data_IF_482252528493
#
_entry.id   IF_482252528493
#
_cell.length_a   1.000
_cell.length_b   1.000
_cell.length_c   1.000
_cell.angle_alpha   90.00
_cell.angle_beta   90.00
_cell.angle_gamma   90.00
#
_symmetry.space_group_name_H-M   'P 1'
#
loop_
_entity.id
_entity.type
_entity.pdbx_description
1 polymer ?
#
# COMPACT_ATOMS: atom_id res chain seq x y z
N UNK A 1 18.64 -1.72 2.03
CA UNK A 1 17.92 -2.10 0.88
C UNK A 1 16.62 -1.29 0.88
N UNK A 2 15.60 -0.20 0.12
CA UNK A 2 14.84 0.06 0.12
C UNK A 2 13.66 -0.77 0.71
N UNK A 3 12.58 -0.39 1.29
CA UNK A 3 11.16 -1.10 1.71
C UNK A 3 10.32 -0.08 0.42
N UNK A 4 9.35 -1.03 -0.04
CA UNK A 4 8.54 -0.02 -1.02
C UNK A 4 7.15 -0.74 -0.35
N UNK A 5 6.35 0.60 -0.60
CA UNK A 5 4.77 0.68 -0.16
C UNK A 5 4.35 1.60 -1.45
N UNK A 6 3.07 0.86 -1.90
CA UNK A 6 2.87 1.69 -3.37
C UNK A 6 0.98 1.61 -3.30
N UNK A 7 0.96 2.88 -3.60
CA UNK A 7 -0.74 3.19 -3.59
C UNK A 7 -0.97 3.12 -4.85
N UNK A 8 -1.60 2.31 -5.54
CA UNK A 8 -1.94 1.93 -6.89
C UNK A 8 -3.52 2.44 -6.87
N UNK A 9 -3.10 3.94 -7.71
CA UNK A 9 -4.61 4.50 -7.71
C UNK A 9 -5.38 4.68 -8.96
N UNK A 10 -6.88 4.32 -8.49
CA UNK A 10 -7.55 4.63 -9.49
C UNK A 10 -8.40 6.18 -10.48
N UNK A 11 -8.17 6.77 -9.36
CA UNK A 11 -7.70 8.41 -9.42
C UNK A 11 -6.63 9.66 -9.72
N UNK A 12 -6.68 9.97 -10.88
CA UNK A 12 -5.34 10.68 -11.30
C UNK A 12 -5.44 12.12 -11.10
N UNK A 13 -6.39 12.30 -9.98
CA UNK A 13 -6.25 13.82 -9.22
C UNK A 13 -5.12 14.48 -8.98
N UNK A 14 -4.97 15.87 -9.44
CA UNK A 14 -3.64 16.50 -8.43
C UNK A 14 -3.50 16.63 -7.48
N UNK A 15 -3.02 16.40 -6.31
CA UNK A 15 -2.78 16.47 -4.90
C UNK A 15 -1.65 17.10 -4.47
N UNK A 16 -1.92 18.30 -4.41
CA UNK A 16 -1.11 19.61 -4.23
C UNK A 16 -0.49 19.41 -2.95
N UNK A 17 0.85 19.75 -3.23
CA UNK A 17 1.81 19.96 -1.67
C UNK A 17 1.46 20.12 -0.48
N UNK A 18 0.64 21.28 -0.56
CA UNK A 18 0.16 22.20 0.48
C UNK A 18 -0.97 20.93 1.56
N UNK A 19 -1.69 20.11 0.57
CA UNK A 19 -2.51 19.24 0.81
C UNK A 19 -1.96 18.21 1.68
N UNK A 20 -0.56 17.41 1.07
CA UNK A 20 0.60 17.29 1.93
C UNK A 20 0.88 17.73 3.31
N UNK A 21 1.01 18.62 3.26
CA UNK A 21 1.59 19.98 4.19
C UNK A 21 0.46 19.68 5.63
N UNK A 22 -0.51 19.99 5.00
CA UNK A 22 -1.55 19.84 5.99
C UNK A 22 -2.56 18.81 6.60
N UNK A 23 -2.03 17.24 5.52
CA UNK A 23 -1.97 16.40 6.66
C UNK A 23 -0.98 16.05 7.58
N UNK A 24 0.25 16.53 7.46
CA UNK A 24 1.15 16.21 8.39
C UNK A 24 0.78 17.18 9.64
N UNK A 25 0.42 18.63 9.34
CA UNK A 25 0.11 20.01 10.29
C UNK A 25 -0.88 18.96 10.96
N UNK A 26 -2.11 18.78 10.51
CA UNK A 26 -3.24 17.95 11.20
C UNK A 26 -3.20 16.69 12.14
N UNK A 27 -1.94 15.84 12.04
CA UNK A 27 -1.55 14.56 12.51
C UNK A 27 -0.36 15.09 13.46
N UNK A 28 -0.17 16.53 14.01
CA UNK A 28 1.08 17.22 14.39
C UNK A 28 2.61 16.09 14.20
N UNK A 29 2.46 15.89 12.74
CA UNK A 29 3.65 15.61 12.90
C UNK A 29 5.24 16.39 11.99
N UNK A 30 6.30 16.47 12.46
CA UNK A 30 6.94 17.60 12.33
C UNK A 30 8.40 16.59 11.16
N UNK A 31 7.82 17.42 9.80
CA UNK A 31 8.87 16.62 8.46
C UNK A 31 8.82 17.97 7.49
N UNK A 32 9.30 18.12 6.79
CA UNK A 32 9.30 18.69 5.58
C UNK A 32 9.52 17.68 4.54
N UNK A 33 8.93 18.53 3.35
CA UNK A 33 8.41 18.22 1.86
C UNK A 33 9.40 19.03 1.20
N UNK A 34 9.96 18.04 -0.06
CA UNK A 34 10.69 18.76 -1.01
C UNK A 34 10.67 18.02 -1.97
N UNK A 35 10.08 18.87 -3.01
CA UNK A 35 8.88 18.47 -4.27
C UNK A 35 10.35 18.41 -5.48
N UNK A 36 10.51 18.19 -6.39
CA UNK A 36 11.52 18.15 -7.48
C UNK A 36 10.95 19.26 -8.74
N UNK A 37 9.42 20.03 -8.04
CA UNK A 37 9.39 21.12 -8.92
C UNK A 37 8.42 22.07 -7.99
N UNK A 38 8.46 22.83 -7.46
CA UNK A 38 8.09 24.04 -6.32
C UNK A 38 6.28 24.25 -7.14
N UNK A 39 6.17 23.68 -8.46
CA UNK A 39 4.80 24.08 -8.88
C UNK A 39 3.95 23.00 -9.25
N UNK A 40 2.74 22.84 -8.84
CA UNK A 40 1.79 21.53 -9.44
C UNK A 40 2.23 21.13 -10.80
N UNK A 41 2.49 20.21 -11.38
CA UNK A 41 2.17 18.78 -10.64
C UNK A 41 3.42 18.14 -10.49
N UNK A 42 3.72 18.09 -9.17
CA UNK A 42 5.05 17.25 -8.86
C UNK A 42 5.07 15.58 -9.37
N UNK A 43 6.29 15.83 -9.90
CA UNK A 43 6.95 14.13 -9.70
C UNK A 43 7.23 13.32 -8.46
N UNK A 44 8.44 13.77 -7.97
CA UNK A 44 8.99 13.29 -6.69
C UNK A 44 8.80 14.43 -5.53
N UNK A 45 8.52 13.76 -4.54
CA UNK A 45 8.86 14.89 -2.78
C UNK A 45 10.23 13.45 -2.76
N UNK A 46 11.10 14.39 -2.45
CA UNK A 46 11.95 13.91 -0.28
C UNK A 46 11.03 14.31 0.51
N UNK A 47 10.97 13.34 1.54
CA UNK A 47 10.60 13.43 3.21
C UNK A 47 11.42 13.88 3.81
N UNK A 48 11.72 14.88 4.52
CA UNK A 48 13.01 14.83 5.30
C UNK A 48 11.94 15.22 6.75
N UNK A 49 13.16 14.37 8.08
CA UNK A 49 12.80 14.15 9.43
C UNK A 49 13.30 15.73 9.91
N UNK A 50 12.64 16.23 10.66
CA UNK A 50 12.91 17.67 11.67
C UNK A 50 14.56 17.81 11.62
N UNK A 51 15.44 16.39 11.97
CA UNK A 51 16.68 16.45 11.58
C UNK A 51 17.15 16.44 10.38
N UNK A 52 16.31 16.93 9.08
CA UNK A 52 16.85 16.58 8.28
C UNK A 52 17.79 15.59 7.24
N UNK A 53 17.44 14.20 8.14
CA UNK A 53 17.22 12.70 7.41
C UNK A 53 16.33 12.19 6.59
N UNK A 54 16.39 12.10 5.43
CA UNK A 54 15.37 11.51 4.40
C UNK A 54 14.58 9.99 5.05
N UNK A 55 13.68 10.42 5.25
CA UNK A 55 12.48 9.82 5.91
C UNK A 55 11.92 8.40 4.79
N UNK A 56 11.50 9.03 3.60
CA UNK A 56 10.83 8.37 2.33
C UNK A 56 10.92 9.22 1.08
N UNK A 57 11.18 8.62 -0.18
CA UNK A 57 11.03 9.45 -1.29
C UNK A 57 9.68 9.07 -2.10
N UNK A 58 8.78 9.97 -2.88
CA UNK A 58 7.58 9.65 -3.41
C UNK A 58 7.50 9.67 -4.27
N UNK A 59 7.46 8.80 -5.26
CA UNK A 59 7.73 9.05 -6.92
C UNK A 59 5.92 8.62 -7.62
N UNK A 60 5.23 9.55 -7.94
CA UNK A 60 4.12 9.64 -9.18
C UNK A 60 4.05 9.01 -9.91
N UNK A 61 3.79 8.29 -10.78
CA UNK A 61 4.22 7.71 -12.23
C UNK A 61 2.50 7.08 -12.87
N UNK A 62 2.04 8.06 -13.70
CA UNK A 62 0.98 7.77 -14.40
C UNK A 62 0.86 6.63 -15.18
N UNK A 63 0.05 5.87 -15.29
CA UNK A 63 -0.02 4.44 -16.09
C UNK A 63 -0.85 4.78 -17.61
N UNK A 64 0.64 4.48 -18.30
CA UNK A 64 -0.08 4.42 -19.94
C UNK A 64 0.66 3.73 -20.72
N UNK A 65 0.53 3.11 -21.89
CA UNK A 65 1.53 1.94 -22.76
C UNK A 65 2.58 2.28 -22.68
N UNK A 66 3.40 1.06 -21.94
CA UNK A 66 4.78 1.53 -22.56
C UNK A 66 5.36 2.40 -21.46
N UNK A 67 4.90 2.63 -20.59
CA UNK A 67 5.47 3.69 -19.58
C UNK A 67 5.83 2.36 -18.10
N UNK A 68 6.83 3.02 -17.17
CA UNK A 68 7.36 2.22 -16.13
C UNK A 68 6.33 1.70 -15.51
N UNK A 69 5.29 2.24 -14.88
CA UNK A 69 4.04 2.16 -14.17
C UNK A 69 3.17 0.87 -14.76
N UNK A 70 3.25 1.13 -16.11
CA UNK A 70 2.70 -0.18 -16.63
C UNK A 70 3.46 -1.34 -16.69
N UNK A 71 4.37 -1.14 -17.03
CA UNK A 71 5.47 -2.22 -16.72
C UNK A 71 5.77 -2.99 -15.40
N UNK A 72 5.54 -2.40 -14.39
CA UNK A 72 5.06 -2.85 -12.67
C UNK A 72 3.89 -3.48 -12.55
N UNK A 73 2.85 -2.60 -12.97
CA UNK A 73 1.53 -3.80 -13.15
C UNK A 73 1.63 -4.97 -14.04
N UNK A 74 2.16 -5.08 -14.64
CA UNK A 74 2.45 -6.23 -15.41
C UNK A 74 3.35 -7.09 -14.34
N UNK A 75 4.20 -6.85 -14.34
CA UNK A 75 5.01 -7.58 -12.87
C UNK A 75 3.89 -8.03 -12.38
N UNK A 76 3.42 -7.18 -11.05
CA UNK A 76 2.90 -7.66 -10.35
C UNK A 76 1.55 -8.79 -10.86
N UNK A 77 0.96 -8.72 -11.91
CA UNK A 77 0.29 -9.40 -12.61
C UNK A 77 0.77 -10.97 -12.52
N UNK A 78 2.00 -11.35 -13.41
CA UNK A 78 3.21 -12.18 -12.93
C UNK A 78 3.18 -12.85 -12.10
N UNK A 79 3.63 -11.63 -11.09
CA UNK A 79 3.83 -12.25 -9.50
C UNK A 79 2.50 -12.66 -8.65
N UNK A 80 1.59 -12.32 -8.60
CA UNK A 80 0.19 -12.86 -8.44
C UNK A 80 -0.37 -13.89 -8.20
N UNK A 81 0.08 -14.37 -9.54
CA UNK A 81 -0.29 -16.27 -10.17
C UNK A 81 0.02 -16.91 -8.88
N UNK A 82 1.35 -16.68 -8.46
CA UNK A 82 1.98 -17.71 -7.43
C UNK A 82 1.38 -17.75 -6.34
N UNK A 83 0.76 -16.78 -5.99
CA UNK A 83 -0.09 -16.80 -4.59
C UNK A 83 -0.91 -16.93 -4.32
N UNK A 84 -1.51 -16.82 -2.90
CA UNK A 84 -3.04 -17.57 -2.15
C UNK A 84 -3.80 -15.96 -1.63
N UNK A 85 -5.35 -16.00 -1.71
CA UNK A 85 -6.00 -17.03 -1.76
C UNK A 85 -6.22 -16.45 -3.72
N UNK A 86 -7.12 -17.49 -4.28
CA UNK A 86 -7.11 -17.97 -5.69
C UNK A 86 -8.15 -16.80 -6.10
N UNK A 87 -8.99 -16.36 -5.15
CA UNK A 87 -10.13 -15.43 -5.38
C UNK A 87 -9.72 -14.31 -5.05
N UNK A 88 -8.38 -14.01 -4.83
CA UNK A 88 -8.30 -12.34 -4.69
C UNK A 88 -7.38 -12.13 -5.98
N UNK A 89 -6.42 -13.34 -6.18
CA UNK A 89 -5.79 -13.32 -7.44
C UNK A 89 -6.73 -12.78 -8.77
N UNK A 90 -8.17 -13.47 -8.71
CA UNK A 90 -8.81 -13.07 -9.94
C UNK A 90 -9.29 -12.17 -9.95
N UNK A 91 -9.53 -11.27 -8.42
CA UNK A 91 -9.62 -9.98 -8.13
C UNK A 91 -9.14 -8.97 -9.28
N UNK A 92 -7.82 -9.13 -8.02
CA UNK A 92 -6.46 -8.17 -8.02
C UNK A 92 -6.58 -8.20 -9.66
N UNK A 93 -6.35 -8.85 -10.31
CA UNK A 93 -5.49 -8.86 -12.00
C UNK A 93 -6.60 -8.41 -13.04
N UNK A 94 -8.12 -8.68 -12.59
CA UNK A 94 -9.55 -7.43 -13.11
C UNK A 94 -9.15 -6.04 -12.70
N UNK A 95 -8.67 -5.61 -11.38
CA UNK A 95 -8.87 -4.67 -10.64
C UNK A 95 -7.62 -3.77 -11.20
N UNK A 96 -6.75 -4.30 -11.75
CA UNK A 96 -5.39 -3.10 -12.18
C UNK A 96 -5.78 -2.44 -13.76
N UNK A 97 -6.64 -3.16 -14.54
CA UNK A 97 -7.24 -2.67 -15.34
C UNK A 97 -7.58 -0.68 -14.88
N UNK A 98 -8.26 -0.86 -13.72
CA UNK A 98 -8.37 0.47 -13.13
C UNK A 98 -7.44 1.56 -12.82
N UNK A 99 -5.98 0.73 -12.59
CA UNK A 99 -5.28 1.74 -12.46
C UNK A 99 -4.93 2.91 -12.96
N UNK A 100 -4.15 4.08 -12.68
CA UNK A 100 -3.99 5.55 -13.18
C UNK A 100 -2.99 5.92 -13.09
N UNK A 101 -2.62 5.83 -11.60
CA UNK A 101 -1.15 6.34 -11.11
C UNK A 101 -0.97 5.24 -10.20
N UNK A 102 0.24 5.15 -10.18
CA UNK A 102 1.11 4.83 -8.71
C UNK A 102 2.18 5.84 -8.62
N UNK A 103 1.91 5.78 -6.86
CA UNK A 103 2.40 6.36 -6.04
C UNK A 103 3.63 5.02 -5.64
N UNK A 104 4.97 5.02 -5.20
CA UNK A 104 5.86 4.65 -5.30
C UNK A 104 6.41 5.21 -3.88
N UNK A 105 6.32 4.53 -2.78
CA UNK A 105 7.02 4.97 -1.42
C UNK A 105 8.44 4.40 -1.08
N UNK A 106 9.50 5.05 -1.67
CA UNK A 106 10.91 4.57 -0.92
C UNK A 106 11.13 4.80 0.47
N UNK A 107 10.69 3.76 1.20
CA UNK A 107 10.81 3.99 2.56
C UNK A 107 12.16 3.52 3.21
N UNK A 108 12.91 4.37 3.92
CA UNK A 108 14.57 4.28 4.25
C UNK A 108 14.69 3.56 5.50
N UNK A 109 15.39 2.97 6.18
CA UNK A 109 15.87 2.31 7.38
C UNK A 109 15.72 3.98 8.53
N UNK A 110 15.59 4.78 8.46
CA UNK A 110 15.57 5.86 9.24
C UNK A 110 13.87 6.48 9.45
N UNK A 111 12.94 5.83 8.88
CA UNK A 111 11.28 6.09 9.34
C UNK A 111 11.42 5.10 9.63
N UNK A 112 11.63 3.51 10.16
CA UNK A 112 11.75 2.69 10.89
C UNK A 112 12.11 2.79 12.47
N UNK A 113 12.54 3.97 12.86
CA UNK A 113 13.66 4.28 13.58
C UNK A 113 12.58 5.67 14.91
N UNK A 114 12.02 5.28 15.91
CA UNK A 114 11.09 5.79 16.39
C UNK A 114 9.40 6.33 16.21
N UNK A 115 8.96 8.00 16.43
CA UNK A 115 7.41 7.88 15.73
C UNK A 115 8.06 8.18 14.19
N UNK A 116 9.03 8.28 13.27
CA UNK A 116 8.63 8.63 12.02
C UNK A 116 8.03 7.90 10.63
N UNK A 117 7.78 6.74 11.37
CA UNK A 117 7.14 5.83 10.71
C UNK A 117 5.35 6.07 10.56
N UNK A 118 5.08 7.35 11.05
CA UNK A 118 3.59 8.10 11.27
C UNK A 118 3.69 9.02 10.30
N UNK A 119 4.48 9.53 10.03
CA UNK A 119 5.42 10.49 8.91
C UNK A 119 4.61 9.61 7.50
N UNK A 120 5.04 8.62 7.39
CA UNK A 120 4.94 7.84 5.97
C UNK A 120 3.67 7.39 6.11
N UNK A 121 2.85 6.85 7.40
CA UNK A 121 1.44 6.39 7.27
C UNK A 121 1.07 7.96 6.64
N UNK A 122 0.90 9.19 7.69
CA UNK A 122 -0.11 10.18 7.39
C UNK A 122 0.17 10.39 5.89
N UNK A 123 1.32 10.68 4.75
CA UNK A 123 1.72 10.68 3.39
C UNK A 123 0.72 9.88 3.03
N UNK A 124 0.68 8.62 3.01
CA UNK A 124 0.15 7.41 2.72
C UNK A 124 -1.32 7.00 2.45
N UNK A 125 -1.69 7.46 3.68
CA UNK A 125 -3.44 7.98 4.09
C UNK A 125 -3.94 9.13 3.32
N UNK A 126 -2.86 10.71 3.23
CA UNK A 126 -3.30 11.49 2.71
C UNK A 126 -3.62 10.84 1.17
N UNK A 127 -2.39 10.98 0.08
CA UNK A 127 -2.46 10.16 -1.19
C UNK A 127 -3.70 9.30 -1.33
N UNK A 128 -3.70 8.00 -0.26
CA UNK A 128 -4.50 6.88 -0.71
C UNK A 128 -5.98 7.19 -0.32
N UNK A 129 -6.36 8.51 0.15
CA UNK A 129 -7.67 8.83 0.34
C UNK A 129 -8.16 9.83 -1.00
N UNK A 130 -7.16 10.34 -1.64
CA UNK A 130 -7.41 10.79 -2.74
C UNK A 130 -7.49 10.46 -4.27
N UNK A 131 -6.54 9.16 -4.48
CA UNK A 131 -6.33 8.69 -5.59
C UNK A 131 -7.02 6.99 -5.08
N UNK A 132 -7.90 6.70 -4.61
CA UNK A 132 -8.29 5.56 -3.89
C UNK A 132 -7.48 4.15 -4.28
N UNK A 133 -7.88 3.43 -4.71
CA UNK A 133 -7.25 1.91 -5.37
C UNK A 133 -6.53 1.07 -3.89
N UNK A 134 -5.53 0.28 -4.49
CA UNK A 134 -5.07 -0.82 -3.87
C UNK A 134 -3.78 0.09 -3.23
N UNK A 135 -3.47 -0.83 -1.80
CA UNK A 135 -1.78 -1.15 -1.65
C UNK A 135 -1.75 -2.16 -2.05
N UNK A 136 -0.14 -2.10 -2.10
CA UNK A 136 0.86 -2.93 -2.14
C UNK A 136 2.23 -2.64 -0.92
N UNK A 137 2.65 -3.42 -0.52
CA UNK A 137 4.02 -3.59 0.15
C UNK A 137 4.66 -4.82 0.60
N UNK A 138 5.78 -4.21 0.12
CA UNK A 138 6.99 -5.34 -0.20
C UNK A 138 6.69 -6.15 0.91
N UNK A 139 6.99 -7.65 0.31
CA UNK A 139 7.08 -8.97 1.45
C UNK A 139 5.84 -8.88 2.35
N UNK A 140 4.58 -8.03 2.17
CA UNK A 140 3.32 -8.90 2.60
C UNK A 140 2.74 -8.57 1.68
N UNK A 141 2.58 -8.44 0.84
CA UNK A 141 1.39 -8.56 -0.54
C UNK A 141 0.52 -7.21 -0.20
N UNK A 142 -0.89 -7.43 -0.79
CA UNK A 142 -1.56 -6.60 -1.20
C UNK A 142 -2.83 -6.33 -0.65
N UNK A 143 -3.59 -4.97 -0.37
CA UNK A 143 -4.55 -4.80 0.39
C UNK A 143 -5.61 -4.25 -0.90
N UNK A 144 -6.81 -4.65 -0.56
CA UNK A 144 -8.03 -3.75 -1.14
C UNK A 144 -8.31 -2.38 -1.22
N UNK A 145 -9.35 -1.79 -1.65
CA UNK A 145 -9.39 -0.99 -1.75
C UNK A 145 -10.48 -0.38 -0.53
N UNK A 146 -10.64 -0.99 0.69
CA UNK A 146 -11.12 -0.58 1.92
C UNK A 146 -9.70 -0.83 2.75
N UNK A 147 -8.48 -1.13 2.63
CA UNK A 147 -7.42 -1.32 3.00
C UNK A 147 -7.51 -2.99 4.04
N UNK A 148 -7.95 -3.81 3.97
CA UNK A 148 -7.75 -4.96 4.17
C UNK A 148 -6.95 -6.09 3.67
N UNK A 149 -6.09 -6.50 4.36
CA UNK A 149 -5.10 -7.55 3.59
C UNK A 149 -5.31 -8.72 2.34
N UNK A 150 -5.66 -8.46 1.64
CA UNK A 150 -6.53 -9.89 0.76
C UNK A 150 -5.73 -10.57 0.01
N UNK A 151 -3.91 -10.77 -0.28
CA UNK A 151 -3.15 -11.79 -0.85
C UNK A 151 -2.12 -11.56 -0.17
N UNK A 152 -1.58 -13.27 0.18
CA UNK A 152 -0.27 -13.50 1.20
C UNK A 152 0.65 -13.04 0.04
N UNK A 153 1.80 -12.76 1.24
CA UNK A 153 3.18 -11.99 0.58
C UNK A 153 4.52 -12.04 1.43
N UNK A 154 3.70 -12.36 2.96
CA UNK A 154 4.29 -12.50 3.96
C UNK A 154 5.56 -13.46 4.03
N UNK A 155 6.65 -13.41 4.77
CA UNK A 155 7.59 -14.37 4.99
C UNK A 155 6.55 -15.47 6.10
N UNK A 156 7.51 -17.23 6.02
CA UNK A 156 7.27 -17.92 7.01
C UNK A 156 6.42 -17.95 8.53
N UNK A 157 8.47 -16.67 9.06
CA UNK A 157 8.17 -16.40 10.61
C UNK A 157 7.31 -15.49 10.65
N UNK A 158 6.30 -15.02 9.98
CA UNK A 158 6.01 -13.94 10.55
C UNK A 158 4.69 -13.55 11.48
N UNK A 159 4.38 -13.48 12.26
CA UNK A 159 3.65 -13.19 13.39
C UNK A 159 2.82 -12.25 13.80
N UNK A 160 2.01 -11.59 14.63
CA UNK A 160 1.10 -11.02 15.11
C UNK A 160 -0.20 -10.77 14.31
N UNK A 161 -0.83 -9.84 14.83
CA UNK A 161 -2.55 -9.48 13.84
C UNK A 161 -2.66 -8.67 13.18
N UNK A 162 -3.33 -9.23 11.83
CA UNK A 162 -3.66 -8.74 11.17
C UNK A 162 -4.98 -8.44 10.29
N UNK A 163 -5.54 -7.32 9.96
CA UNK A 163 -6.84 -6.76 9.04
C UNK A 163 -6.92 -7.72 7.69
N UNK A 164 -7.47 -8.37 7.80
CA UNK A 164 -7.64 -9.55 6.63
C UNK A 164 -9.15 -9.36 5.84
N UNK A 165 -9.39 -9.61 4.83
CA UNK A 165 -10.33 -10.05 3.78
C UNK A 165 -10.22 -11.12 2.51
N UNK A 166 -11.02 -12.13 3.08
CA UNK A 166 -11.73 -12.87 1.85
C UNK A 166 -12.46 -12.59 0.61
N UNK A 167 -12.51 -13.00 -0.71
CA UNK A 167 -14.34 -12.74 -1.52
C UNK A 167 -14.72 -13.63 -1.33
N UNK A 168 -16.06 -13.90 -0.36
CA UNK A 168 -17.42 -14.60 -0.91
C UNK A 168 -18.09 -13.83 -1.67
N UNK A 169 -18.42 -14.69 -2.76
CA UNK A 169 -19.71 -14.93 -3.79
C UNK A 169 -19.97 -12.86 -4.05
N UNK A 170 -18.85 -12.59 -4.33
CA UNK A 170 -18.18 -11.13 -4.77
C UNK A 170 -18.14 -10.05 -3.89
N UNK A 171 -18.15 -10.39 -2.26
CA UNK A 171 -18.17 -9.09 -1.38
C UNK A 171 -17.62 -9.69 -0.64
N UNK A 172 -16.39 -8.67 0.05
CA UNK A 172 -15.65 -8.71 0.96
C UNK A 172 -16.01 -9.20 2.23
N UNK A 173 -15.65 -10.33 2.76
CA UNK A 173 -16.04 -10.68 4.33
C UNK A 173 -14.47 -10.50 5.09
N UNK A 174 -14.75 -9.13 6.22
CA UNK A 174 -13.68 -8.43 6.66
C UNK A 174 -13.75 -9.38 7.72
N UNK A 175 -12.19 -9.77 8.81
CA UNK A 175 -11.47 -10.01 9.93
C UNK A 175 -10.53 -9.71 10.06
N UNK A 176 -10.05 -10.27 11.87
CA UNK A 176 -8.76 -10.29 12.20
C UNK A 176 -8.11 -11.07 12.19
N UNK A 177 -7.10 -11.92 12.01
CA UNK A 177 -6.40 -13.17 12.41
C UNK A 177 -4.93 -12.67 12.75
N UNK A 178 -4.54 -14.08 13.36
CA UNK A 178 -2.94 -14.28 13.40
C UNK A 178 -2.82 -14.82 12.87
N UNK A 179 -1.15 -14.03 12.20
CA UNK A 179 -0.53 -14.53 11.16
C UNK A 179 0.48 -15.68 11.49
N UNK A 180 0.54 -15.74 12.96
CA UNK A 180 1.54 -16.45 13.20
C UNK A 180 0.45 -17.80 13.57
N UNK A 181 -0.68 -18.06 14.12
CA UNK A 181 -1.49 -19.05 13.52
C UNK A 181 -1.71 -19.85 12.27
N UNK A 182 -0.65 -21.40 11.85
CA UNK A 182 -0.83 -21.93 11.11
C UNK A 182 -2.47 -22.19 10.54
N UNK A 183 -3.06 -22.40 11.38
CA UNK A 183 -4.63 -22.82 10.79
C UNK A 183 -5.29 -21.53 10.54
N UNK A 184 -5.19 -20.65 10.64
CA UNK A 184 -5.61 -19.30 10.49
C UNK A 184 -4.86 -19.03 8.60
N UNK A 185 -4.06 -19.66 8.58
CA UNK A 185 -2.96 -19.04 7.01
C UNK A 185 -3.85 -20.00 6.63
N UNK A 186 -3.92 -21.42 6.58
CA UNK A 186 -4.74 -22.41 5.72
C UNK A 186 -5.88 -21.96 4.93
N UNK A 187 -6.51 -21.62 6.35
CA UNK A 187 -8.10 -21.33 5.91
C UNK A 187 -8.20 -19.80 5.10
N UNK A 188 -7.17 -18.77 5.47
CA UNK A 188 -7.00 -17.43 4.55
C UNK A 188 -6.46 -17.92 3.36
N UNK A 189 -5.64 -18.31 3.01
CA UNK A 189 -4.77 -19.27 1.76
C UNK A 189 -6.08 -19.87 0.72
N UNK A 190 -7.39 -20.84 1.72
CA UNK A 190 -8.13 -21.47 0.63
C UNK A 190 -9.38 -20.83 0.23
N UNK A 191 -9.18 -19.23 0.38
CA UNK A 191 -10.09 -18.56 0.52
C UNK A 191 -11.05 -18.26 1.48
N UNK A 192 -11.00 -18.88 2.60
CA UNK A 192 -11.72 -19.15 4.07
C UNK A 192 -11.98 -17.92 4.97
N UNK A 193 -12.88 -17.35 5.99
CA UNK A 193 -12.24 -17.01 7.31
C UNK A 193 -12.24 -17.77 7.94
N UNK A 194 -11.14 -17.67 8.44
CA UNK A 194 -10.22 -18.64 9.83
C UNK A 194 -11.36 -18.84 10.96
N UNK A 195 -11.80 -19.93 11.36
CA UNK A 195 -12.68 -20.11 12.69
C UNK A 195 -12.65 -19.22 13.39
N UNK A 196 -11.04 -19.35 14.25
CA UNK A 196 -10.86 -17.81 15.53
C UNK A 196 -10.32 -16.89 14.93
N UNK A 197 -10.85 -16.00 13.86
CA UNK A 197 -10.60 -15.23 13.58
C UNK A 197 -11.77 -14.35 13.89
N UNK A 198 -11.70 -13.06 14.60
CA UNK A 198 -12.30 -11.95 15.04
C UNK A 198 -13.00 -11.17 13.23
N UNK A 199 -14.14 -11.45 13.00
CA UNK A 199 -15.09 -11.42 11.97
C UNK A 199 -15.59 -9.65 12.53
N UNK A 200 -15.04 -8.62 11.64
CA UNK A 200 -15.92 -7.63 11.57
C UNK A 200 -16.93 -6.71 10.66
#
# INVERSE_FOLDING_TARGET
MGYFIRVLGVYNDVIPLDELEAALERDELNATLSADQEDDPWSVIDVLSAKGSRLVQIEKNFVFPGCLAQAELDEFRLLIREHQPLSAVQWLDGYFDRIKVVYAFQVFDVAMIDDNYEVVSSLKRAIWGKSGGLLQNDLEGFSNDEGYHILWQFPDDITGDKYCAVLDNGAWVKFRMDLGDPFQRMAFWAGEVPQMAVRL
#
